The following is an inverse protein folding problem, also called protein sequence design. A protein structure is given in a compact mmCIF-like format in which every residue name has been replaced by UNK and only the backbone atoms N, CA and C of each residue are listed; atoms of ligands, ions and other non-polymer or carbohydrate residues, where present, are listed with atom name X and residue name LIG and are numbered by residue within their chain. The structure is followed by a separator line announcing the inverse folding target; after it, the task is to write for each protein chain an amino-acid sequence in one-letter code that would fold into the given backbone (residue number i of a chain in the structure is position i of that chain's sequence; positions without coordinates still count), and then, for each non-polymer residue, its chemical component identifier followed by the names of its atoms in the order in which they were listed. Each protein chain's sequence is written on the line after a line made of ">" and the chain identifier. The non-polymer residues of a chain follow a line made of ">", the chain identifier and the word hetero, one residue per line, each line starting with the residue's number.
data_IF_454141928747
#
_entry.id   IF_454141928747
#
_cell.length_a   1.000
_cell.length_b   1.000
_cell.length_c   1.000
_cell.angle_alpha   90.00
_cell.angle_beta   90.00
_cell.angle_gamma   90.00
#
_symmetry.space_group_name_H-M   'P 1'
#
loop_
_entity.id
_entity.type
_entity.pdbx_description
1 polymer ?
#
# COMPACT_ATOMS: atom_id res chain seq x y z
N UNK A 1 -1.80 -4.69 2.20
CA UNK A 1 -0.30 -4.02 1.42
C UNK A 1 0.94 -4.16 2.97
N UNK A 2 2.29 -3.86 1.95
CA UNK A 2 3.29 -3.89 3.23
C UNK A 2 3.30 -2.40 3.59
N UNK A 3 4.04 -2.47 5.09
CA UNK A 3 4.61 -1.33 6.07
C UNK A 3 5.59 -0.79 4.92
N UNK A 4 6.17 -1.55 4.39
CA UNK A 4 8.04 -1.17 3.84
C UNK A 4 7.10 -0.18 2.46
N UNK A 5 6.39 -0.27 1.87
CA UNK A 5 5.54 1.04 0.86
C UNK A 5 5.21 2.47 0.94
N UNK A 6 5.38 2.26 2.75
CA UNK A 6 5.16 3.92 3.39
C UNK A 6 6.60 4.31 3.83
N UNK A 7 7.54 3.73 3.76
CA UNK A 7 8.65 3.74 4.22
C UNK A 7 9.10 6.05 4.16
N UNK A 8 8.46 6.19 3.33
CA UNK A 8 8.86 7.76 3.12
C UNK A 8 8.09 8.50 4.67
N UNK A 9 6.41 7.87 5.02
CA UNK A 9 5.91 8.42 5.88
C UNK A 9 6.70 8.37 7.12
N UNK A 10 7.27 7.21 7.43
CA UNK A 10 8.12 6.49 8.81
C UNK A 10 9.48 7.66 8.77
N UNK A 11 9.94 7.76 7.46
CA UNK A 11 10.79 8.53 7.36
C UNK A 11 10.95 9.99 7.78
N UNK A 12 10.10 10.62 7.36
CA UNK A 12 9.40 12.19 7.32
C UNK A 12 8.94 11.80 9.09
N UNK A 13 8.12 11.08 9.45
CA UNK A 13 7.81 11.27 11.25
C UNK A 13 9.47 11.09 11.48
N UNK A 14 9.91 10.04 11.26
CA UNK A 14 11.34 9.92 12.15
C UNK A 14 12.36 11.70 12.33
N UNK A 15 12.57 11.81 10.94
CA UNK A 15 12.87 13.19 10.76
C UNK A 15 12.21 14.51 11.41
N UNK A 16 10.91 14.50 11.93
CA UNK A 16 10.29 15.70 12.67
C UNK A 16 10.71 15.21 14.12
N UNK A 17 11.09 13.83 14.50
CA UNK A 17 11.16 13.80 15.85
C UNK A 17 12.40 14.18 16.25
N UNK A 18 13.13 13.98 15.13
CA UNK A 18 14.95 14.71 15.48
C UNK A 18 14.46 15.91 15.36
N UNK A 19 13.95 16.63 14.69
CA UNK A 19 13.97 18.23 14.33
C UNK A 19 13.28 18.79 16.13
N UNK A 20 11.98 17.82 16.39
CA UNK A 20 11.76 18.28 18.03
C UNK A 20 12.93 18.69 19.19
N UNK A 21 13.66 17.12 18.69
CA UNK A 21 14.81 17.02 19.45
C UNK A 21 16.27 18.20 19.52
N UNK A 22 16.29 18.72 17.86
CA UNK A 22 16.98 19.35 17.96
C UNK A 22 16.55 20.99 18.34
N UNK A 23 15.91 21.64 17.73
CA UNK A 23 14.78 22.45 18.57
C UNK A 23 15.15 22.39 20.25
N UNK A 24 14.87 21.92 20.95
CA UNK A 24 14.96 21.14 22.28
C UNK A 24 16.50 21.67 22.50
N UNK A 25 17.60 21.88 22.01
CA UNK A 25 19.47 21.46 21.94
C UNK A 25 19.24 22.77 22.16
N UNK A 26 18.46 23.56 20.91
CA UNK A 26 19.10 24.98 20.50
C UNK A 26 18.91 26.00 22.08
N UNK A 27 18.20 25.36 23.13
CA UNK A 27 17.91 26.13 23.97
C UNK A 27 17.11 27.53 23.74
N UNK A 28 16.24 27.07 22.86
CA UNK A 28 15.33 28.19 22.14
C UNK A 28 14.37 28.82 23.66
N UNK A 29 13.53 29.86 23.18
CA UNK A 29 12.43 30.03 24.71
C UNK A 29 11.23 29.21 24.42
N UNK A 30 10.87 28.73 26.14
CA UNK A 30 9.68 28.06 26.14
C UNK A 30 8.19 28.00 25.06
N UNK A 31 8.17 29.33 24.89
CA UNK A 31 7.13 29.39 23.88
C UNK A 31 7.61 28.68 22.49
N UNK A 32 8.75 28.98 21.77
CA UNK A 32 8.96 28.65 20.98
C UNK A 32 9.18 26.66 20.86
N UNK A 33 9.18 26.15 21.84
CA UNK A 33 9.30 24.68 22.19
C UNK A 33 8.28 24.17 22.11
N UNK A 34 7.36 24.68 22.84
CA UNK A 34 6.08 24.39 23.11
C UNK A 34 5.20 24.50 21.55
N UNK A 35 5.49 25.75 20.63
CA UNK A 35 4.75 26.27 19.57
C UNK A 35 5.29 24.60 17.96
N UNK A 36 6.71 24.56 18.87
CA UNK A 36 7.31 23.28 17.64
C UNK A 36 6.70 21.69 17.64
N UNK A 37 6.36 21.75 19.41
CA UNK A 37 6.20 20.12 19.59
C UNK A 37 4.44 20.55 19.41
N UNK A 38 2.98 21.25 19.85
CA UNK A 38 1.70 21.62 18.72
C UNK A 38 1.77 21.30 17.94
N UNK A 39 2.39 21.24 16.70
CA UNK A 39 2.77 21.55 15.62
C UNK A 39 3.15 20.31 14.86
N UNK A 40 4.14 19.51 15.35
CA UNK A 40 4.86 18.57 15.19
C UNK A 40 4.18 17.50 15.25
N UNK A 41 3.92 17.32 17.00
CA UNK A 41 2.65 15.85 17.13
C UNK A 41 1.60 15.55 16.17
N UNK A 42 0.50 16.55 15.74
CA UNK A 42 -0.52 15.68 14.85
C UNK A 42 0.01 15.90 13.16
N UNK A 43 1.17 16.49 13.25
CA UNK A 43 1.76 16.08 11.61
C UNK A 43 2.38 14.88 12.05
N UNK A 44 2.98 14.22 12.71
CA UNK A 44 3.53 12.74 12.90
C UNK A 44 2.37 11.43 13.20
N UNK A 45 1.01 11.92 13.92
CA UNK A 45 0.31 10.85 14.19
C UNK A 45 -0.41 10.87 12.95
N UNK A 46 -1.02 12.10 11.95
CA UNK A 46 -1.35 12.21 10.67
C UNK A 46 -0.30 10.63 9.69
N UNK A 47 0.55 11.30 9.50
CA UNK A 47 1.58 11.09 9.03
C UNK A 47 1.73 9.08 9.68
N UNK A 48 1.99 8.85 10.28
CA UNK A 48 1.81 7.28 11.04
C UNK A 48 0.51 6.57 11.00
N UNK A 49 -0.61 7.45 10.88
CA UNK A 49 -2.54 6.48 10.80
C UNK A 49 -2.68 6.67 9.00
N UNK A 50 -2.09 7.02 8.09
CA UNK A 50 -2.44 7.42 7.14
C UNK A 50 -2.38 5.91 6.27
N UNK A 51 -0.60 5.36 6.58
CA UNK A 51 -0.23 3.89 5.82
C UNK A 51 -1.26 3.05 6.30
N UNK A 52 -1.48 3.51 8.12
CA UNK A 52 -2.32 2.00 8.95
C UNK A 52 -3.69 2.28 8.20
N UNK A 53 -4.72 3.27 8.11
CA UNK A 53 -5.79 3.62 7.47
C UNK A 53 -5.58 2.72 5.86
N UNK A 54 -5.03 3.22 5.05
CA UNK A 54 -5.08 2.39 3.95
C UNK A 54 -4.75 0.74 3.96
N UNK A 55 -4.21 0.73 5.09
CA UNK A 55 -3.89 -1.10 5.08
C UNK A 55 -5.06 -1.41 5.94
N UNK A 56 -5.85 -1.13 6.23
CA UNK A 56 -7.17 -1.56 7.59
C UNK A 56 -8.24 -1.77 6.52
N UNK A 57 -8.69 -0.58 5.77
CA UNK A 57 -9.81 -1.00 4.96
C UNK A 57 -9.73 -1.60 3.25
N UNK A 58 -8.72 -1.84 2.90
CA UNK A 58 -8.32 -2.67 1.75
C UNK A 58 -7.62 -3.86 1.59
N UNK A 59 -8.24 -4.93 2.09
CA UNK A 59 -7.84 -6.10 1.24
C UNK A 59 -7.72 -7.41 -0.19
N UNK A 60 -7.13 -7.83 -0.27
CA UNK A 60 -7.80 -8.71 -1.28
C UNK A 60 -7.02 -10.32 -1.01
N UNK A 61 -8.19 -10.66 -2.42
CA UNK A 61 -8.46 -12.45 -2.12
C UNK A 61 -7.70 -13.17 -3.32
N UNK A 62 -7.34 -13.67 -3.36
CA UNK A 62 -6.99 -14.85 -4.99
C UNK A 62 -7.97 -16.38 -4.67
N UNK A 63 -8.80 -16.02 -4.84
CA UNK A 63 -9.74 -17.41 -5.24
C UNK A 63 -9.46 -18.34 -6.14
N UNK A 64 -10.20 -19.40 -6.46
CA UNK A 64 -9.89 -20.44 -7.34
C UNK A 64 -10.17 -19.68 -8.75
N UNK A 65 -11.29 -19.09 -8.80
CA UNK A 65 -11.88 -18.31 -10.31
C UNK A 65 -11.83 -17.32 -10.51
N UNK A 66 -11.81 -16.27 -9.24
CA UNK A 66 -11.46 -14.78 -9.16
C UNK A 66 -10.38 -14.19 -8.56
N UNK A 67 -9.75 -13.26 -9.19
CA UNK A 67 -9.22 -11.91 -7.90
C UNK A 67 -10.49 -11.12 -7.60
N UNK A 68 -10.57 -10.85 -6.22
CA UNK A 68 -11.52 -10.01 -5.40
C UNK A 68 -10.78 -9.20 -4.51
N UNK A 69 -10.97 -8.05 -4.80
CA UNK A 69 -10.78 -6.46 -3.82
C UNK A 69 -12.06 -6.01 -3.14
N UNK A 70 -11.50 -6.46 -1.94
CA UNK A 70 -12.82 -5.43 -1.08
C UNK A 70 -11.95 -4.39 -0.23
N UNK A 71 -12.74 -3.43 -0.61
CA UNK A 71 -12.67 -1.83 -0.01
C UNK A 71 -13.61 -1.36 1.05
N UNK A 72 -13.32 -0.57 1.98
CA UNK A 72 -14.31 -0.34 3.09
C UNK A 72 -14.08 -0.59 4.49
N UNK A 73 -14.63 0.37 5.18
CA UNK A 73 -14.83 -0.13 6.70
C UNK A 73 -16.33 -0.38 7.19
N UNK A 74 -16.73 0.87 6.80
CA UNK A 74 -18.55 1.07 7.18
C UNK A 74 -19.33 0.82 5.60
N UNK A 75 -19.05 0.94 4.68
CA UNK A 75 -19.67 0.36 3.16
C UNK A 75 -18.48 -0.12 2.54
N UNK A 76 -18.90 -1.77 2.68
CA UNK A 76 -17.75 -3.04 2.11
C UNK A 76 -18.07 -2.97 0.23
N UNK A 77 -16.97 -1.99 -0.49
CA UNK A 77 -16.99 -1.90 -1.80
C UNK A 77 -16.31 -3.69 -2.54
N UNK A 78 -16.90 -4.84 -3.06
CA UNK A 78 -16.16 -5.79 -3.71
C UNK A 78 -16.64 -5.68 -4.90
N UNK A 79 -14.98 -5.28 -5.64
CA UNK A 79 -14.36 -5.73 -7.13
C UNK A 79 -14.05 -7.28 -7.50
N UNK A 80 -14.63 -7.91 -8.25
CA UNK A 80 -14.52 -9.05 -8.48
C UNK A 80 -13.95 -9.24 -10.13
N UNK A 81 -12.91 -9.98 -10.42
CA UNK A 81 -12.46 -9.93 -11.62
C UNK A 81 -12.25 -11.70 -11.85
N UNK A 82 -13.19 -11.86 -12.45
CA UNK A 82 -12.54 -13.62 -13.14
C UNK A 82 -11.28 -13.90 -13.85
N UNK A 83 -10.75 -14.41 -13.49
CA UNK A 83 -9.11 -15.17 -14.39
C UNK A 83 -9.39 -15.24 -15.79
N UNK A 84 -10.30 -15.30 -16.32
CA UNK A 84 -10.73 -15.48 -17.54
C UNK A 84 -10.98 -14.21 -18.60
N UNK A 85 -11.68 -13.14 -17.82
CA UNK A 85 -11.69 -11.82 -18.25
C UNK A 85 -10.56 -10.92 -18.00
N UNK A 86 -9.58 -11.37 -17.46
CA UNK A 86 -8.32 -10.68 -17.24
C UNK A 86 -7.72 -10.59 -18.57
N UNK A 87 -7.61 -9.44 -19.04
CA UNK A 87 -7.09 -8.65 -20.23
C UNK A 87 -5.09 -8.58 -19.96
N UNK A 88 -4.88 -7.81 -18.88
CA UNK A 88 -3.44 -7.90 -18.24
C UNK A 88 -2.77 -8.01 -17.18
N UNK A 89 -1.95 -8.41 -17.05
CA UNK A 89 -1.54 -8.19 -15.37
C UNK A 89 0.02 -7.24 -16.07
N UNK A 90 0.28 -6.16 -14.91
CA UNK A 90 1.62 -5.47 -14.59
C UNK A 90 1.95 -5.31 -13.38
N UNK A 91 3.42 -5.42 -13.27
CA UNK A 91 4.20 -5.05 -12.19
C UNK A 91 4.40 -3.61 -11.86
N UNK A 92 4.23 -2.75 -11.19
CA UNK A 92 5.16 -1.68 -10.53
C UNK A 92 6.05 -1.55 -9.67
N UNK A 93 7.17 -1.36 -9.61
CA UNK A 93 8.40 -0.83 -8.85
C UNK A 93 8.94 -0.16 -9.07
N UNK A 94 8.80 0.79 -8.04
CA UNK A 94 9.86 1.87 -7.66
C UNK A 94 11.18 1.49 -7.51
N UNK A 95 12.38 2.43 -7.55
CA UNK A 95 13.80 1.83 -7.20
C UNK A 95 14.11 1.48 -5.57
N UNK A 96 12.81 1.90 -4.82
CA UNK A 96 13.32 1.36 -3.41
C UNK A 96 12.35 0.17 -3.55
N UNK A 97 11.45 0.11 -4.53
CA UNK A 97 10.41 -1.17 -4.55
C UNK A 97 11.58 -2.25 -4.95
N UNK A 98 12.39 -2.06 -5.79
CA UNK A 98 13.14 -3.22 -6.18
C UNK A 98 14.24 -3.94 -5.03
N UNK A 99 14.89 -2.69 -4.20
CA UNK A 99 16.05 -3.34 -3.36
C UNK A 99 15.07 -4.08 -1.94
N UNK A 100 14.08 -3.25 -1.35
CA UNK A 100 12.85 -3.66 -0.95
C UNK A 100 12.24 -5.15 -0.88
N UNK A 101 11.56 -5.18 -2.29
CA UNK A 101 10.90 -6.32 -2.97
C UNK A 101 9.40 -5.88 -2.23
N UNK A 102 9.05 -4.82 -2.50
CA UNK A 102 7.81 -4.25 -2.46
C UNK A 102 7.14 -3.51 -3.84
N UNK A 103 6.24 -3.65 -4.67
CA UNK A 103 6.19 -2.89 -5.32
C UNK A 103 4.26 -3.43 -5.69
N UNK A 104 3.21 -3.06 -6.30
CA UNK A 104 2.16 -2.70 -6.97
C UNK A 104 2.03 -3.73 -8.41
N UNK A 105 1.12 -4.09 -8.07
CA UNK A 105 0.30 -5.39 -8.81
C UNK A 105 -1.23 -4.92 -9.58
N UNK A 106 -0.98 -4.75 -10.64
CA UNK A 106 -2.04 -3.86 -11.44
C UNK A 106 -2.58 -4.78 -11.91
N UNK A 107 -3.93 -5.87 -12.08
CA UNK A 107 -5.00 -6.17 -12.90
C UNK A 107 -5.95 -5.86 -13.48
N UNK A 108 -5.34 -5.69 -14.86
CA UNK A 108 -6.79 -4.92 -15.94
C UNK A 108 -7.49 -6.55 -16.23
N UNK A 109 -9.03 -5.87 -15.99
CA UNK A 109 -9.97 -7.12 -16.75
C UNK A 109 -10.73 -5.90 -17.97
N UNK A 110 -11.74 -6.70 -18.83
CA UNK A 110 -12.37 -5.66 -19.74
C UNK A 110 -12.96 -4.43 -19.52
N UNK A 111 -13.75 -4.43 -18.33
CA UNK A 111 -14.32 -3.21 -17.67
C UNK A 111 -14.04 -2.45 -16.75
N UNK A 112 -13.01 -3.40 -15.79
CA UNK A 112 -12.64 -3.13 -14.20
C UNK A 112 -11.07 -3.19 -13.99
N UNK A 113 -10.56 -2.68 -13.04
CA UNK A 113 -9.74 -2.77 -13.04
C UNK A 113 -8.99 -2.86 -11.04
N UNK A 114 -8.29 -3.54 -11.02
CA UNK A 114 -8.15 -3.68 -9.57
C UNK A 114 -6.38 -3.57 -9.66
N UNK A 115 -6.52 -2.76 -8.54
CA UNK A 115 -4.38 -2.13 -8.23
C UNK A 115 -4.16 -2.49 -7.01
N UNK A 116 -3.51 -3.78 -6.69
CA UNK A 116 -2.51 -4.37 -5.47
C UNK A 116 -1.62 -3.31 -5.11
N UNK A 117 -1.95 -2.28 -4.44
CA UNK A 117 -0.85 -1.40 -4.11
C UNK A 117 0.43 -1.97 -2.47
N UNK A 118 1.44 -2.06 -2.43
CA UNK A 118 2.52 -1.82 -1.62
C UNK A 118 2.71 -3.64 -1.24
N UNK A 119 2.35 -4.57 -2.08
CA UNK A 119 2.49 -5.61 -1.79
C UNK A 119 3.88 -6.02 -1.68
N UNK A 120 4.27 -6.88 -1.30
CA UNK A 120 5.37 -7.33 -0.50
C UNK A 120 5.34 -8.82 -2.22
N UNK A 121 6.67 -8.93 -2.59
CA UNK A 121 7.05 -10.20 -3.21
C UNK A 121 6.24 -9.94 -4.63
N UNK A 122 5.76 -8.96 -5.05
CA UNK A 122 4.81 -9.01 -6.35
C UNK A 122 5.45 -9.96 -7.73
N UNK A 123 6.52 -10.06 -7.77
CA UNK A 123 6.78 -10.80 -8.57
C UNK A 123 6.08 -12.69 -8.72
N UNK A 124 5.99 -12.91 -7.04
CA UNK A 124 5.39 -14.07 -6.50
C UNK A 124 3.61 -14.07 -6.63
N UNK A 125 2.97 -13.11 -6.56
CA UNK A 125 1.73 -12.92 -6.82
C UNK A 125 1.35 -12.75 -8.24
N UNK A 126 2.16 -12.21 -9.00
CA UNK A 126 2.05 -12.01 -10.39
C UNK A 126 2.17 -13.56 -11.51
N UNK A 127 3.50 -14.38 -11.00
CA UNK A 127 3.41 -15.92 -11.05
C UNK A 127 1.94 -16.30 -10.27
N UNK A 128 1.27 -16.39 -9.67
CA UNK A 128 0.38 -17.32 -8.83
C UNK A 128 -0.81 -16.83 -9.96
N UNK A 129 -1.01 -15.39 -10.12
CA UNK A 129 -1.93 -14.74 -11.22
C UNK A 129 -1.92 -15.59 -12.39
N UNK A 130 -0.77 -15.30 -12.85
CA UNK A 130 -0.70 -16.35 -14.21
C UNK A 130 -0.57 -17.40 -14.74
N UNK A 131 -0.78 -18.37 -13.39
CA UNK A 131 -1.33 -19.76 -13.59
C UNK A 131 -2.34 -19.79 -13.38
N UNK A 132 -3.21 -19.33 -12.76
CA UNK A 132 -4.30 -19.24 -12.39
C UNK A 132 -4.93 -18.45 -13.64
N UNK A 133 -5.08 -17.67 -14.45
CA UNK A 133 -5.24 -17.45 -15.88
C UNK A 133 -5.01 -18.77 -16.81
N UNK A 134 -3.96 -19.38 -16.79
CA UNK A 134 -3.61 -20.51 -17.64
C UNK A 134 -4.64 -22.14 -16.95
N UNK A 135 -4.65 -21.96 -16.28
CA UNK A 135 -5.64 -22.62 -15.30
C UNK A 135 -7.03 -22.47 -15.98
N UNK A 136 -7.36 -21.36 -15.98
CA UNK A 136 -8.90 -20.98 -16.24
C UNK A 136 -9.16 -21.09 -17.24
N UNK A 137 -8.18 -21.16 -18.66
CA UNK A 137 -8.18 -21.32 -19.31
C UNK A 137 -8.24 -22.39 -20.08
N UNK A 138 -7.81 -23.39 -19.66
CA UNK A 138 -7.52 -24.89 -19.81
C UNK A 138 -8.90 -25.27 -19.12
N UNK A 139 -9.60 -24.77 -18.26
CA UNK A 139 -11.07 -25.28 -17.96
C UNK A 139 -12.48 -25.25 -19.27
N UNK A 140 -11.87 -24.16 -20.10
CA UNK A 140 -12.58 -23.90 -20.66
C UNK A 140 -12.78 -24.71 -21.83
N UNK A 141 -11.98 -25.62 -22.86
CA UNK A 141 -11.17 -25.86 -23.45
C UNK A 141 -11.81 -27.49 -23.75
#
# INVERSE_FOLDING_TARGET
>A
TSRISFFYNYLLALLLVFFIFFVKSLGLNATIQTISLFVALPLIVILISEPEFERSYRYYLLEEDNVIMVEGIFSKKELSIPYDQIAGTTILKSVLGRILKFGDVRISGFKDEIVMKGMKNPDMIYQQIQEKIKSSKKKKK
#
